data_IF_734166272290
#
_entry.id   IF_734166272290
#
_cell.length_a   1.000
_cell.length_b   1.000
_cell.length_c   1.000
_cell.angle_alpha   90.00
_cell.angle_beta   90.00
_cell.angle_gamma   90.00
#
_symmetry.space_group_name_H-M   'P 1'
#
loop_
_entity.id
_entity.type
_entity.pdbx_description
1 polymer ?
#
# COMPACT_ATOMS: atom_id res chain seq x y z
N UNK A 1 -13.15 -3.62 0.84
CA UNK A 1 -12.74 -3.70 -0.27
C UNK A 1 -13.10 -2.75 -1.81
N UNK A 2 -13.98 -3.82 -2.20
CA UNK A 2 -14.77 -3.23 -3.51
C UNK A 2 -15.64 -1.83 -3.33
N UNK A 3 -16.27 -1.59 -2.36
CA UNK A 3 -16.70 -0.40 -2.13
C UNK A 3 -15.63 0.70 -1.89
N UNK A 4 -14.65 0.54 -1.07
CA UNK A 4 -13.55 1.10 -0.93
C UNK A 4 -12.63 2.05 -2.20
N UNK A 5 -12.36 1.25 -3.20
CA UNK A 5 -11.66 0.94 -4.37
C UNK A 5 -12.91 1.96 -5.42
N UNK A 6 -14.30 1.60 -5.56
CA UNK A 6 -14.97 2.07 -5.83
C UNK A 6 -15.24 3.70 -5.94
N UNK A 7 -15.41 3.66 -4.14
CA UNK A 7 -15.67 5.46 -4.02
C UNK A 7 -14.61 6.32 -4.82
N UNK A 8 -13.18 5.39 -4.40
CA UNK A 8 -11.72 6.34 -4.67
C UNK A 8 -12.11 6.16 -6.32
N UNK A 9 -11.93 5.59 -7.18
CA UNK A 9 -12.14 5.57 -8.71
C UNK A 9 -13.44 6.86 -9.06
N UNK A 10 -14.72 6.52 -8.32
CA UNK A 10 -15.86 7.65 -8.62
C UNK A 10 -15.18 8.94 -8.07
N UNK A 11 -14.58 9.43 -6.90
CA UNK A 11 -14.24 10.57 -7.17
C UNK A 11 -13.16 10.73 -7.61
N UNK A 12 -12.61 10.46 -9.01
CA UNK A 12 -10.86 10.57 -9.34
C UNK A 12 -9.81 10.36 -8.34
N UNK A 13 -9.64 10.03 -7.38
CA UNK A 13 -9.01 9.69 -6.62
C UNK A 13 -7.76 9.52 -6.67
N UNK A 14 -6.33 9.65 -6.71
CA UNK A 14 -5.68 8.55 -6.92
C UNK A 14 -5.11 7.84 -6.00
N UNK A 15 -4.71 6.59 -5.61
CA UNK A 15 -4.35 5.79 -4.32
C UNK A 15 -4.07 4.45 -4.77
N UNK A 16 -2.76 4.49 -3.33
CA UNK A 16 -2.31 2.78 -3.57
C UNK A 16 -3.16 1.72 -3.12
N UNK A 17 -2.95 0.57 -3.64
CA UNK A 17 -3.74 -0.40 -3.19
C UNK A 17 -3.04 -1.97 -3.00
N UNK A 18 -2.51 -2.26 -2.15
CA UNK A 18 -1.56 -3.66 -1.99
C UNK A 18 -3.02 -4.61 -1.70
N UNK A 19 -2.14 -5.84 -1.79
CA UNK A 19 -3.58 -6.99 -1.67
C UNK A 19 -2.40 -8.14 -1.57
N UNK A 20 -2.25 -9.31 -0.21
CA UNK A 20 -2.04 -10.62 0.17
C UNK A 20 -2.50 -11.54 -1.21
N UNK A 21 -1.10 -12.05 -1.07
CA UNK A 21 -1.57 -13.37 -2.18
C UNK A 21 -2.78 -14.20 -1.69
N UNK A 22 -3.23 -14.88 -0.76
CA UNK A 22 -4.30 -15.14 0.02
C UNK A 22 -5.40 -14.36 -0.33
N UNK A 23 -5.33 -13.14 -0.73
CA UNK A 23 -6.71 -12.66 -0.73
C UNK A 23 -7.13 -11.91 0.70
N UNK A 24 -6.99 -12.55 1.64
CA UNK A 24 -6.99 -12.23 3.01
C UNK A 24 -7.01 -10.56 3.55
N UNK A 25 -5.75 -10.15 3.38
CA UNK A 25 -5.29 -8.92 4.02
C UNK A 25 -5.42 -7.86 2.58
N UNK A 26 -5.51 -6.58 2.90
CA UNK A 26 -5.51 -5.47 2.19
C UNK A 26 -5.36 -4.18 2.76
N UNK A 27 -4.59 -3.25 2.00
CA UNK A 27 -4.28 -1.85 2.23
C UNK A 27 -4.53 -0.99 0.96
N UNK A 28 -5.79 -0.26 1.67
CA UNK A 28 -5.84 1.54 0.75
C UNK A 28 -5.76 2.12 1.33
N UNK A 29 -5.35 3.62 0.42
CA UNK A 29 -4.87 4.39 1.15
C UNK A 29 -4.53 5.81 -0.26
N UNK A 30 -5.39 6.77 -0.06
CA UNK A 30 -5.58 7.85 -1.22
C UNK A 30 -4.51 8.35 -1.02
N UNK A 31 -3.66 8.77 -2.32
CA UNK A 31 -1.83 8.99 -2.60
C UNK A 31 -1.90 9.77 -1.91
N UNK A 32 -2.50 11.25 -1.45
CA UNK A 32 -1.92 12.65 -0.31
C UNK A 32 -2.13 12.35 1.19
N UNK A 33 -2.77 11.22 1.29
CA UNK A 33 -2.65 10.44 2.45
C UNK A 33 -1.50 9.45 3.04
N UNK A 34 -0.61 9.03 2.12
CA UNK A 34 0.78 8.40 2.09
C UNK A 34 1.68 9.03 3.12
N UNK A 35 2.03 8.36 3.89
CA UNK A 35 3.95 9.12 3.95
C UNK A 35 4.48 8.88 3.13
N UNK A 36 5.51 9.89 3.50
CA UNK A 36 6.05 10.31 2.02
C UNK A 36 7.07 9.20 1.90
N UNK A 37 7.61 8.36 2.26
CA UNK A 37 8.07 6.70 2.62
C UNK A 37 7.98 6.13 3.09
N UNK A 38 7.81 5.03 1.71
CA UNK A 38 7.00 3.77 1.64
C UNK A 38 8.16 2.69 1.96
N UNK A 39 7.88 2.05 2.95
CA UNK A 39 9.05 0.82 3.71
C UNK A 39 8.48 -0.60 2.89
N UNK A 40 9.41 -1.15 2.35
CA UNK A 40 9.43 -2.67 1.74
C UNK A 40 10.36 -3.79 2.34
N UNK A 41 10.26 -4.88 2.43
CA UNK A 41 10.98 -6.22 2.46
C UNK A 41 10.21 -7.25 1.97
N UNK A 42 10.85 -7.66 0.64
CA UNK A 42 9.83 -8.54 -0.22
C UNK A 42 10.96 -9.53 -0.67
N UNK A 43 11.45 -11.12 -0.17
CA UNK A 43 11.97 -12.11 -0.74
C UNK A 43 13.44 -11.28 -0.75
N UNK A 44 14.44 -10.73 0.60
CA UNK A 44 15.53 -10.12 -0.10
C UNK A 44 15.89 -9.10 -0.63
N UNK A 45 14.32 -8.37 -1.51
CA UNK A 45 14.48 -7.21 -1.67
C UNK A 45 14.54 -5.88 -0.63
N UNK A 46 14.98 -5.19 -0.33
CA UNK A 46 14.37 -4.12 0.80
C UNK A 46 14.65 -2.99 0.55
N UNK A 47 14.26 -1.53 0.90
CA UNK A 47 14.66 -0.38 0.95
C UNK A 47 14.67 -0.07 2.64
N UNK A 48 14.99 -1.10 3.33
CA UNK A 48 14.93 -0.20 4.94
C UNK A 48 16.84 -1.05 5.04
N UNK A 49 17.15 -0.26 5.69
CA UNK A 49 18.28 -0.54 5.70
C UNK A 49 18.71 -1.45 7.15
N UNK A 50 19.40 -2.54 7.10
CA UNK A 50 19.28 -3.49 8.29
C UNK A 50 20.17 -2.62 9.40
N UNK A 51 19.30 -2.15 10.80
CA UNK A 51 19.84 -1.95 11.90
C UNK A 51 20.87 -2.53 12.55
N UNK A 52 22.15 -1.86 12.63
CA UNK A 52 23.06 -2.71 13.14
C UNK A 52 22.83 -2.55 14.33
N UNK A 53 22.91 -3.89 14.96
CA UNK A 53 23.31 -4.08 16.46
C UNK A 53 24.34 -3.42 16.86
#
# INVERSE_FOLDING_TARGET
MKNSLNQLGKKKIPFLFIIDFDLKNFYIAPLDKLDNQIFFSIDGFSNVTPHPF
#
